data_IF_631817551943
#
_entry.id   IF_631817551943
#
_cell.length_a   1.000
_cell.length_b   1.000
_cell.length_c   1.000
_cell.angle_alpha   90.00
_cell.angle_beta   90.00
_cell.angle_gamma   90.00
#
_symmetry.space_group_name_H-M   'P 1'
#
loop_
_entity.id
_entity.type
_entity.pdbx_description
1 polymer ?
#
# COMPACT_ATOMS: atom_id res chain seq x y z
N UNK A 1 9.44 13.25 14.12
CA UNK A 1 10.25 12.43 12.75
C UNK A 1 10.70 11.58 14.01
N UNK A 2 9.86 9.77 14.08
CA UNK A 2 10.93 8.95 14.64
C UNK A 2 11.54 8.24 13.42
N UNK A 3 12.33 7.64 12.93
CA UNK A 3 13.07 6.73 11.84
C UNK A 3 12.41 5.36 12.09
N UNK A 4 11.48 4.93 11.58
CA UNK A 4 11.17 3.44 11.29
C UNK A 4 12.65 2.72 11.20
N UNK A 5 13.15 1.78 11.65
CA UNK A 5 14.48 0.78 11.63
C UNK A 5 13.50 -0.34 10.94
N UNK A 6 14.51 -0.43 9.83
CA UNK A 6 14.69 -1.85 9.12
C UNK A 6 13.86 -2.80 8.90
N UNK A 7 13.66 -2.29 7.35
CA UNK A 7 12.66 -3.78 6.14
C UNK A 7 13.97 -5.07 6.23
N UNK A 8 13.43 -6.22 6.77
CA UNK A 8 14.25 -7.37 6.29
C UNK A 8 12.67 -7.95 5.77
N UNK A 9 12.23 -7.74 4.18
CA UNK A 9 11.33 -9.18 3.75
C UNK A 9 10.29 -8.78 4.05
N UNK A 10 9.68 -7.68 4.10
CA UNK A 10 8.23 -7.18 4.02
C UNK A 10 7.03 -8.22 3.26
N UNK A 11 7.87 -9.18 2.22
CA UNK A 11 7.18 -9.77 1.02
C UNK A 11 7.38 -11.25 1.95
N UNK A 12 6.07 -12.16 2.27
CA UNK A 12 6.12 -13.32 2.81
C UNK A 12 6.06 -14.22 1.71
N UNK A 13 5.12 -14.25 0.67
CA UNK A 13 5.20 -15.09 -0.54
C UNK A 13 6.22 -14.75 -1.88
N UNK A 14 6.36 -13.50 -1.67
CA UNK A 14 7.34 -12.85 -3.06
C UNK A 14 8.48 -13.11 -2.79
N UNK A 15 9.09 -13.17 -3.47
CA UNK A 15 10.87 -12.65 -3.86
C UNK A 15 11.56 -11.66 -4.79
N UNK A 16 11.93 -10.82 -4.43
CA UNK A 16 12.70 -10.02 -5.25
C UNK A 16 14.38 -10.52 -5.37
N UNK A 17 14.62 -10.68 -6.90
CA UNK A 17 15.71 -10.90 -7.42
C UNK A 17 16.55 -9.57 -7.12
N UNK A 18 17.53 -9.86 -6.42
CA UNK A 18 18.96 -8.65 -6.10
C UNK A 18 19.85 -8.94 -6.91
N UNK A 19 20.49 -7.99 -7.48
CA UNK A 19 21.92 -8.24 -7.94
C UNK A 19 22.58 -8.78 -7.04
N UNK A 20 23.51 -9.40 -6.93
CA UNK A 20 24.61 -10.20 -5.95
C UNK A 20 25.34 -8.56 -5.74
N UNK A 21 25.22 -8.78 -4.30
CA UNK A 21 26.62 -7.18 -3.32
C UNK A 21 27.83 -7.91 -3.47
N UNK A 22 28.42 -7.09 -4.94
CA UNK A 22 29.63 -6.95 -4.75
C UNK A 22 30.47 -6.00 -3.87
N UNK A 23 31.21 -6.25 -3.47
CA UNK A 23 31.98 -5.18 -1.84
C UNK A 23 32.69 -3.90 -3.26
N UNK A 24 32.43 -2.58 -2.85
CA UNK A 24 33.16 -1.77 -3.56
C UNK A 24 34.78 -1.69 -3.12
N UNK A 25 35.28 -1.76 -4.15
CA UNK A 25 37.14 -1.56 -4.34
C UNK A 25 37.19 0.04 -3.86
N UNK A 26 38.55 0.32 -3.35
CA UNK A 26 38.75 2.15 -3.35
C UNK A 26 38.65 3.03 -4.53
N UNK A 27 38.38 2.08 -5.57
CA UNK A 27 38.27 2.84 -7.03
C UNK A 27 36.92 3.20 -7.06
N UNK A 28 36.14 2.49 -6.47
CA UNK A 28 34.55 2.61 -6.82
C UNK A 28 33.81 3.42 -5.52
N UNK A 29 34.75 3.91 -4.49
CA UNK A 29 34.37 5.13 -3.74
C UNK A 29 34.83 6.69 -3.89
N UNK A 30 35.42 6.43 -4.72
CA UNK A 30 35.80 8.13 -5.70
C UNK A 30 34.67 8.40 -6.86
N UNK A 31 34.02 7.14 -7.11
CA UNK A 31 32.99 7.37 -8.43
C UNK A 31 31.54 7.64 -7.12
N UNK A 32 31.56 7.30 -6.62
CA UNK A 32 30.00 7.68 -5.53
C UNK A 32 30.64 8.98 -5.15
N UNK A 33 30.66 10.27 -5.41
CA UNK A 33 31.07 11.68 -5.22
C UNK A 33 30.02 12.31 -6.82
N UNK A 34 28.63 12.80 -6.25
CA UNK A 34 27.69 13.02 -6.91
C UNK A 34 28.29 13.56 -8.23
N UNK A 35 28.52 12.60 -9.35
CA UNK A 35 28.22 12.92 -10.74
C UNK A 35 26.77 13.81 -10.85
N UNK A 36 26.52 14.74 -11.11
CA UNK A 36 24.76 15.04 -11.45
C UNK A 36 24.58 14.84 -12.85
N UNK A 37 23.65 13.58 -12.95
CA UNK A 37 23.08 13.19 -14.26
C UNK A 37 22.59 11.88 -14.74
N UNK A 38 22.42 11.08 -13.60
CA UNK A 38 21.86 9.83 -13.22
C UNK A 38 21.31 9.62 -12.13
N UNK A 39 19.70 9.80 -11.73
CA UNK A 39 18.68 10.04 -10.69
C UNK A 39 18.16 11.17 -10.24
N UNK A 40 17.71 11.45 -11.64
CA UNK A 40 16.45 12.81 -11.23
C UNK A 40 15.45 12.60 -11.57
N UNK A 41 14.45 10.89 -11.66
CA UNK A 41 13.79 10.49 -12.98
C UNK A 41 13.38 9.32 -11.90
N UNK A 42 11.99 9.63 -11.67
CA UNK A 42 11.37 8.27 -11.13
C UNK A 42 11.00 7.00 -11.98
N UNK A 43 12.10 5.50 -11.71
CA UNK A 43 12.46 4.79 -12.38
C UNK A 43 12.99 4.87 -13.77
N UNK A 44 13.65 5.23 -13.84
CA UNK A 44 14.43 5.96 -15.36
C UNK A 44 13.59 6.33 -15.77
N UNK A 45 12.77 6.67 -15.79
CA UNK A 45 11.39 6.73 -16.70
C UNK A 45 10.30 8.40 -16.51
N UNK A 46 10.43 8.57 -15.68
CA UNK A 46 9.17 9.75 -15.46
C UNK A 46 10.30 11.08 -14.91
N UNK A 47 9.90 11.92 -15.05
CA UNK A 47 10.51 13.28 -14.48
C UNK A 47 9.24 13.69 -13.53
N UNK A 48 10.01 14.95 -12.57
CA UNK A 48 8.53 15.41 -11.81
C UNK A 48 7.81 16.18 -12.72
N UNK A 49 8.16 16.40 -13.95
CA UNK A 49 6.47 17.60 -14.78
C UNK A 49 5.82 15.99 -15.65
N UNK A 50 6.26 14.89 -15.64
CA UNK A 50 5.46 13.50 -15.87
C UNK A 50 4.61 13.15 -15.34
N UNK A 51 5.31 12.93 -13.95
CA UNK A 51 4.43 12.51 -12.61
C UNK A 51 3.48 13.82 -12.45
N UNK A 52 4.11 15.12 -12.58
CA UNK A 52 2.55 16.61 -12.34
C UNK A 52 1.58 16.23 -13.28
N UNK A 53 1.65 16.46 -14.71
CA UNK A 53 1.17 15.39 -15.57
C UNK A 53 -0.06 14.51 -15.62
N UNK A 54 0.74 13.10 -15.05
CA UNK A 54 -0.01 11.63 -15.02
C UNK A 54 -0.80 12.46 -13.39
N UNK A 55 -1.09 13.55 -12.35
CA UNK A 55 -1.74 13.73 -11.41
C UNK A 55 -2.79 14.32 -11.88
N UNK A 56 -2.26 15.54 -12.95
CA UNK A 56 -3.59 16.20 -13.79
C UNK A 56 -4.42 15.23 -13.89
N UNK A 57 -3.83 14.43 -15.25
CA UNK A 57 -4.65 13.53 -16.44
C UNK A 57 -5.31 12.48 -15.46
N UNK A 58 -5.09 12.05 -14.51
CA UNK A 58 -5.64 10.87 -13.94
C UNK A 58 -6.23 11.49 -12.68
N UNK A 59 -7.17 13.13 -12.40
CA UNK A 59 -7.71 13.66 -12.08
C UNK A 59 -7.65 13.60 -10.44
N UNK A 60 -6.31 14.01 -10.08
CA UNK A 60 -5.99 14.21 -8.47
C UNK A 60 -5.47 15.59 -8.58
N UNK A 61 -4.59 16.57 -9.09
CA UNK A 61 -4.65 17.35 -9.08
C UNK A 61 -5.98 18.27 -9.48
N UNK A 62 -6.79 17.84 -10.32
CA UNK A 62 -8.34 18.98 -10.27
C UNK A 62 -9.05 18.61 -8.78
N UNK A 63 -9.24 17.49 -8.08
CA UNK A 63 -9.75 17.17 -6.92
C UNK A 63 -8.74 17.94 -5.26
N UNK A 64 -7.32 18.42 -6.08
CA UNK A 64 -6.61 19.34 -5.55
C UNK A 64 -7.26 20.90 -5.11
N UNK A 65 -7.21 21.05 -6.21
CA UNK A 65 -7.77 22.48 -7.18
C UNK A 65 -9.18 22.59 -6.09
N UNK A 66 -10.44 21.79 -6.04
CA UNK A 66 -11.48 21.75 -5.52
C UNK A 66 -11.37 22.11 -3.92
N UNK A 67 -10.71 21.63 -3.28
CA UNK A 67 -10.31 21.91 -2.09
C UNK A 67 -9.46 22.65 -1.93
N UNK A 68 -9.25 23.31 -2.40
CA UNK A 68 -8.32 25.05 -2.05
C UNK A 68 -7.14 25.06 -2.11
N UNK A 69 -6.73 23.81 -2.53
CA UNK A 69 -4.83 23.75 -2.63
C UNK A 69 -4.78 24.64 -4.30
N UNK A 70 -3.91 25.69 -4.49
CA UNK A 70 -3.00 25.83 -5.43
C UNK A 70 -2.44 25.25 -6.02
N UNK A 71 -1.24 25.97 -6.68
CA UNK A 71 0.27 25.41 -7.11
C UNK A 71 0.52 24.15 -6.53
N UNK A 72 0.68 22.87 -7.14
CA UNK A 72 1.22 21.58 -6.29
C UNK A 72 2.67 21.58 -7.19
N UNK A 73 2.98 20.71 -6.60
CA UNK A 73 5.16 20.93 -6.64
C UNK A 73 5.47 19.06 -6.73
N UNK A 74 6.00 18.27 -7.54
CA UNK A 74 6.31 17.03 -7.59
C UNK A 74 8.03 16.97 -7.04
N UNK A 75 8.32 16.19 -6.10
CA UNK A 75 9.73 16.33 -5.58
C UNK A 75 10.07 14.78 -5.35
N UNK A 76 10.61 14.05 -5.91
CA UNK A 76 11.44 12.99 -6.73
C UNK A 76 12.78 12.39 -5.45
N UNK A 77 12.64 11.87 -4.80
CA UNK A 77 13.90 11.43 -4.54
C UNK A 77 14.29 9.48 -5.13
N UNK A 78 15.42 9.49 -6.11
CA UNK A 78 15.32 8.35 -6.41
C UNK A 78 16.73 7.90 -6.98
N UNK A 79 17.57 8.06 -5.54
CA UNK A 79 19.06 8.20 -5.85
C UNK A 79 19.23 5.90 -5.43
N UNK A 80 18.53 5.66 -4.69
CA UNK A 80 18.16 4.40 -3.80
C UNK A 80 16.81 3.74 -4.88
N UNK A 81 17.60 3.07 -5.80
CA UNK A 81 16.37 2.08 -6.94
C UNK A 81 15.39 1.14 -6.26
N UNK A 82 16.08 0.70 -4.98
CA UNK A 82 14.65 -0.06 -4.29
C UNK A 82 13.94 0.97 -3.24
N UNK A 83 14.49 2.42 -3.29
CA UNK A 83 13.02 2.64 -2.61
C UNK A 83 13.46 4.53 -2.89
N UNK A 84 12.80 4.52 -4.27
CA UNK A 84 12.59 5.75 -4.75
C UNK A 84 11.17 7.02 -4.44
N UNK A 85 11.43 7.97 -3.40
CA UNK A 85 9.86 8.66 -3.45
C UNK A 85 9.54 9.32 -4.09
N UNK A 86 8.20 9.52 -3.99
CA UNK A 86 7.29 10.68 -4.94
C UNK A 86 6.41 11.47 -3.42
N UNK A 87 7.17 12.75 -3.55
CA UNK A 87 6.03 14.19 -2.76
C UNK A 87 5.52 14.77 -3.96
N UNK A 88 4.24 14.93 -2.72
CA UNK A 88 3.23 16.03 -4.06
C UNK A 88 2.97 16.92 -2.51
N UNK A 89 3.43 18.48 -3.13
CA UNK A 89 2.54 19.16 -1.92
C UNK A 89 1.53 20.13 -2.63
N UNK A 90 1.29 20.66 -2.28
CA UNK A 90 0.15 21.88 -2.52
C UNK A 90 0.05 23.09 -1.59
N UNK A 91 0.24 24.20 -2.41
CA UNK A 91 -0.26 25.92 -1.55
C UNK A 91 -1.51 26.07 -0.93
N UNK A 92 -1.40 26.59 -0.19
CA UNK A 92 -3.26 26.99 0.72
C UNK A 92 -3.33 27.96 2.05
N UNK A 93 -3.76 29.15 1.45
CA UNK A 93 -3.35 30.33 2.30
C UNK A 93 -2.21 30.41 2.84
N UNK A 94 -1.14 30.07 2.24
CA UNK A 94 0.29 31.13 1.66
C UNK A 94 1.06 29.99 2.33
N UNK A 95 0.28 28.51 3.07
CA UNK A 95 1.86 27.55 3.13
C UNK A 95 1.53 26.46 2.40
N UNK A 96 2.84 26.14 2.37
CA UNK A 96 2.87 24.57 1.32
C UNK A 96 2.66 23.42 2.38
N UNK A 97 2.24 22.33 2.19
CA UNK A 97 2.17 21.03 2.78
C UNK A 97 2.00 19.98 2.10
N UNK A 98 2.52 19.22 2.90
CA UNK A 98 2.64 17.97 2.35
C UNK A 98 1.10 16.48 1.94
N UNK A 99 0.67 16.66 0.55
CA UNK A 99 -0.19 15.90 0.29
C UNK A 99 -0.15 14.42 0.28
N UNK A 100 0.80 14.01 -0.57
CA UNK A 100 0.96 12.77 -0.79
C UNK A 100 2.22 12.57 -0.93
N UNK A 101 2.54 11.28 -0.44
CA UNK A 101 3.99 10.70 -0.32
C UNK A 101 4.21 8.96 -0.82
N UNK A 102 4.61 8.61 -1.61
CA UNK A 102 4.77 7.29 -1.55
C UNK A 102 6.22 6.69 -2.14
N UNK A 103 6.25 5.44 -1.61
CA UNK A 103 7.66 4.76 -1.46
C UNK A 103 7.02 3.74 -2.48
N UNK A 104 8.55 3.45 -3.83
CA UNK A 104 7.85 2.63 -4.85
C UNK A 104 9.35 2.12 -5.11
N UNK A 105 9.46 1.05 -5.67
CA UNK A 105 10.18 0.42 -6.52
C UNK A 105 9.60 0.04 -7.53
N UNK A 106 10.72 -1.09 -8.80
CA UNK A 106 10.34 -1.76 -9.88
C UNK A 106 10.94 -3.03 -9.00
N UNK A 107 10.83 -4.25 -9.64
CA UNK A 107 11.91 -5.16 -9.17
C UNK A 107 11.42 -6.92 -10.28
N UNK A 108 11.79 -8.05 -10.47
CA UNK A 108 11.47 -9.05 -11.16
C UNK A 108 11.30 -9.43 -9.94
N UNK A 109 9.82 -10.57 -9.83
CA UNK A 109 9.41 -11.24 -9.10
C UNK A 109 9.77 -12.53 -9.22
N UNK A 110 9.55 -14.03 -8.09
CA UNK A 110 9.47 -15.20 -8.54
C UNK A 110 9.01 -15.73 -7.16
N UNK A 111 8.16 -17.13 -7.05
CA UNK A 111 7.61 -17.42 -6.08
C UNK A 111 7.73 -18.73 -6.31
N UNK A 112 8.07 -19.45 -4.62
CA UNK A 112 7.83 -20.75 -4.54
C UNK A 112 7.11 -20.99 -3.77
N UNK A 113 5.87 -20.41 -3.66
CA UNK A 113 4.81 -20.58 -2.69
C UNK A 113 4.00 -22.14 -3.36
N UNK A 114 3.52 -23.31 -2.45
CA UNK A 114 3.07 -24.42 -3.28
C UNK A 114 1.71 -24.27 -4.28
N UNK A 115 0.76 -23.31 -3.32
CA UNK A 115 -0.34 -22.54 -3.75
C UNK A 115 -0.60 -21.78 -5.42
N UNK A 116 0.71 -21.50 -5.58
CA UNK A 116 1.38 -20.84 -7.07
C UNK A 116 1.33 -21.66 -7.75
N UNK A 117 1.90 -23.03 -7.91
CA UNK A 117 2.69 -23.51 -9.21
C UNK A 117 2.34 -23.06 -10.53
N UNK A 118 1.38 -22.36 -10.80
CA UNK A 118 1.38 -21.69 -12.41
C UNK A 118 2.38 -20.55 -12.78
N UNK A 119 2.42 -20.16 -11.47
CA UNK A 119 3.60 -19.02 -11.51
C UNK A 119 5.37 -19.61 -11.08
N UNK A 120 5.55 -20.81 -10.41
CA UNK A 120 6.65 -21.46 -10.34
C UNK A 120 7.87 -20.93 -11.30
N UNK A 121 8.96 -20.50 -11.28
CA UNK A 121 10.00 -20.35 -11.97
C UNK A 121 9.52 -19.26 -13.13
N UNK A 122 8.14 -18.74 -12.80
CA UNK A 122 8.26 -17.56 -13.79
C UNK A 122 8.77 -16.16 -12.96
N UNK A 123 9.15 -15.13 -13.68
CA UNK A 123 9.79 -13.98 -13.46
C UNK A 123 8.63 -13.06 -13.79
N UNK A 124 8.13 -11.94 -12.92
CA UNK A 124 7.05 -11.05 -13.27
C UNK A 124 7.88 -9.95 -12.79
N UNK A 125 8.12 -8.98 -13.52
CA UNK A 125 8.37 -7.85 -13.36
C UNK A 125 7.29 -7.05 -12.53
N UNK A 126 7.12 -6.20 -11.46
CA UNK A 126 5.99 -5.85 -10.86
C UNK A 126 6.84 -4.26 -10.24
N UNK A 127 5.60 -3.22 -10.22
CA UNK A 127 6.04 -2.20 -9.37
C UNK A 127 5.43 -2.12 -8.01
N UNK A 128 6.33 -2.26 -6.71
CA UNK A 128 5.97 -2.71 -5.34
C UNK A 128 5.36 -0.79 -4.97
N UNK A 129 4.03 -0.97 -4.34
CA UNK A 129 3.99 0.31 -3.69
C UNK A 129 4.55 -0.16 -1.93
N UNK A 130 5.70 0.39 -1.59
CA UNK A 130 5.89 -0.37 0.06
C UNK A 130 4.87 0.60 0.98
N UNK A 131 4.97 2.25 0.51
CA UNK A 131 4.38 2.95 1.39
C UNK A 131 3.34 3.70 0.52
N UNK A 132 1.89 3.91 1.07
CA UNK A 132 1.13 5.58 0.27
C UNK A 132 0.76 6.48 1.70
N UNK A 133 0.86 7.29 1.49
CA UNK A 133 0.02 8.34 2.61
C UNK A 133 -0.76 9.26 1.49
N UNK A 134 -1.78 9.42 1.68
CA UNK A 134 -2.35 11.05 0.73
C UNK A 134 -3.44 11.32 2.00
N UNK A 135 -2.82 12.65 2.21
CA UNK A 135 -3.52 13.44 3.69
C UNK A 135 -3.74 14.81 3.38
N UNK A 136 -4.61 15.24 4.27
CA UNK A 136 -5.08 16.68 3.78
C UNK A 136 -4.92 17.51 6.01
N UNK A 137 -3.81 17.90 5.42
CA UNK A 137 -3.08 18.51 7.02
C UNK A 137 -4.18 19.49 7.45
N UNK A 138 -4.56 20.13 6.56
CA UNK A 138 -5.83 21.51 6.50
C UNK A 138 -7.32 21.18 6.90
N UNK A 139 -7.29 20.33 7.37
CA UNK A 139 -8.75 20.14 7.62
C UNK A 139 -8.43 18.72 9.61
N UNK A 140 -9.84 19.28 10.07
CA UNK A 140 -9.95 18.39 10.99
C UNK A 140 -10.58 17.28 10.70
N UNK A 141 -10.75 16.15 11.82
CA UNK A 141 -11.20 15.07 11.58
C UNK A 141 -12.95 15.16 11.94
N UNK A 142 -13.70 14.81 11.33
CA UNK A 142 -15.07 14.72 11.44
C UNK A 142 -16.09 13.64 11.97
N UNK A 143 -17.12 13.54 12.46
CA UNK A 143 -18.10 12.38 12.44
C UNK A 143 -18.18 11.55 10.88
N UNK A 144 -18.34 11.97 9.87
CA UNK A 144 -18.65 11.23 8.62
C UNK A 144 -17.28 10.72 8.44
N UNK A 145 -15.66 11.41 9.10
CA UNK A 145 -14.59 10.75 8.61
C UNK A 145 -13.53 11.22 10.24
N UNK A 146 -14.07 9.90 10.63
CA UNK A 146 -13.32 9.84 11.79
C UNK A 146 -11.67 9.38 11.48
N UNK A 147 -11.02 9.88 12.37
CA UNK A 147 -9.41 9.08 12.46
C UNK A 147 -9.40 7.50 12.22
N UNK A 148 -8.74 7.05 11.65
CA UNK A 148 -8.31 5.43 10.65
C UNK A 148 -6.83 5.33 11.54
N UNK A 149 -6.83 4.11 11.96
CA UNK A 149 -5.49 3.71 12.11
C UNK A 149 -4.47 4.31 11.45
N UNK A 150 -3.51 4.96 12.10
CA UNK A 150 -1.88 5.22 11.52
C UNK A 150 -2.49 6.92 10.47
N UNK A 151 -3.55 7.49 10.92
CA UNK A 151 -3.51 8.70 9.78
C UNK A 151 -2.99 9.61 10.93
N UNK A 152 -2.55 10.64 10.34
CA UNK A 152 -2.50 11.62 10.99
C UNK A 152 -3.49 12.53 10.58
N UNK A 153 -3.79 12.86 10.11
CA UNK A 153 -4.94 13.55 9.05
C UNK A 153 -5.88 13.20 8.19
N UNK A 154 -6.73 13.70 7.76
CA UNK A 154 -8.30 13.19 7.24
C UNK A 154 -7.68 12.80 5.47
N UNK A 155 -7.57 12.05 5.36
CA UNK A 155 -7.52 11.47 3.54
C UNK A 155 -8.22 12.97 2.92
N UNK A 156 -7.38 12.36 1.57
CA UNK A 156 -7.51 13.52 0.76
C UNK A 156 -8.82 12.84 -0.47
N UNK A 157 -9.06 12.03 -0.30
CA UNK A 157 -10.06 11.05 -1.00
C UNK A 157 -9.69 10.99 -2.50
N UNK A 158 -8.70 11.14 -2.73
CA UNK A 158 -8.00 10.53 -4.63
C UNK A 158 -7.20 9.44 -4.66
N UNK A 159 -7.55 8.34 -4.07
CA UNK A 159 -6.67 7.21 -3.54
C UNK A 159 -7.23 6.11 -5.05
N UNK A 160 -8.25 6.65 -5.64
CA UNK A 160 -9.12 5.85 -6.75
C UNK A 160 -7.86 6.49 -7.67
N UNK A 161 -7.65 7.52 -7.85
CA UNK A 161 -7.27 8.10 -8.75
C UNK A 161 -5.43 7.89 -9.00
N UNK A 162 -5.10 7.89 -7.60
CA UNK A 162 -3.74 7.80 -7.91
C UNK A 162 -3.10 6.46 -7.92
N UNK A 163 -4.26 4.84 -7.72
CA UNK A 163 -4.28 3.97 -7.92
C UNK A 163 -4.55 3.56 -9.72
N UNK A 164 -5.12 4.19 -10.42
CA UNK A 164 -5.04 4.54 -11.69
C UNK A 164 -3.95 5.01 -12.55
N UNK A 165 -3.31 5.98 -11.53
CA UNK A 165 -1.96 6.60 -12.38
C UNK A 165 -0.78 5.37 -11.70
N UNK A 166 -1.09 4.30 -10.79
CA UNK A 166 -0.29 3.50 -10.62
C UNK A 166 -0.09 2.66 -11.82
N UNK A 167 -1.56 1.98 -12.04
CA UNK A 167 -1.88 1.24 -13.09
C UNK A 167 -1.40 1.66 -14.82
N UNK A 168 -1.47 2.47 -15.07
CA UNK A 168 -1.06 3.47 -16.12
C UNK A 168 0.78 3.53 -15.84
N UNK A 169 0.49 3.62 -14.94
CA UNK A 169 2.55 2.73 -14.94
C UNK A 169 3.41 2.27 -15.21
N UNK A 170 2.31 0.97 -14.52
CA UNK A 170 2.95 -0.23 -14.88
C UNK A 170 2.52 -0.47 -16.60
N UNK A 171 1.56 -0.45 -16.96
CA UNK A 171 1.59 -0.89 -18.42
C UNK A 171 2.11 0.16 -19.15
N UNK A 172 2.67 1.41 -19.03
CA UNK A 172 3.93 2.09 -19.56
C UNK A 172 5.03 1.06 -19.45
N UNK A 173 5.35 0.69 -18.23
CA UNK A 173 6.98 -0.34 -18.14
C UNK A 173 6.57 -2.09 -18.24
N UNK A 174 5.84 -2.21 -18.90
CA UNK A 174 5.32 -3.14 -19.47
C UNK A 174 5.80 -4.13 -18.26
N UNK A 175 5.56 -3.84 -17.28
CA UNK A 175 5.06 -4.72 -15.57
C UNK A 175 3.73 -5.54 -16.12
N UNK A 176 4.11 -6.84 -15.34
CA UNK A 176 2.94 -7.67 -15.35
C UNK A 176 2.28 -7.64 -13.74
N UNK A 177 2.08 -6.63 -13.38
CA UNK A 177 1.05 -6.32 -12.18
C UNK A 177 1.75 -4.52 -11.01
N UNK A 178 0.77 -4.94 -10.26
CA UNK A 178 1.48 -3.88 -8.69
C UNK A 178 1.59 -4.85 -7.92
N UNK A 179 2.27 -4.63 -7.09
CA UNK A 179 2.27 -5.33 -5.43
C UNK A 179 1.87 -4.19 -4.26
N UNK A 180 1.83 -4.56 -3.25
CA UNK A 180 1.30 -3.94 -2.12
C UNK A 180 0.99 -4.91 -0.92
N UNK A 181 1.53 -4.44 0.61
CA UNK A 181 1.20 -4.98 1.82
C UNK A 181 1.15 -4.08 2.23
N UNK A 182 -0.85 -3.99 2.68
CA UNK A 182 -1.30 -3.12 3.54
C UNK A 182 -1.09 -2.96 4.83
N UNK A 183 -0.53 -1.96 5.30
CA UNK A 183 -0.25 -1.59 6.86
C UNK A 183 -1.36 -2.15 7.53
N UNK A 184 -2.53 -2.14 7.36
CA UNK A 184 -4.15 -1.54 7.98
C UNK A 184 -4.85 -2.44 7.41
N UNK A 185 -5.68 -2.84 8.09
CA UNK A 185 -7.13 -3.17 7.60
C UNK A 185 -7.86 -2.55 6.42
N UNK A 186 -7.81 -1.78 7.13
CA UNK A 186 -8.61 -0.44 6.32
C UNK A 186 -8.00 -0.37 4.81
N UNK A 187 -7.18 -0.58 4.94
CA UNK A 187 -5.85 -0.23 3.26
C UNK A 187 -6.68 -1.36 2.24
N UNK A 188 -6.62 -2.63 3.16
CA UNK A 188 -6.72 -3.75 2.09
C UNK A 188 -8.39 -3.79 2.23
N UNK A 189 -9.21 -3.73 2.70
CA UNK A 189 -10.29 -3.19 2.40
C UNK A 189 -10.63 -1.96 0.89
N UNK A 190 -9.53 -0.44 0.97
CA UNK A 190 -10.01 0.14 0.17
C UNK A 190 -9.46 -0.42 -1.38
N UNK A 191 -8.28 -1.38 -0.92
CA UNK A 191 -7.49 -1.71 -2.10
C UNK A 191 -8.01 -3.20 -2.65
N UNK A 192 -9.32 -3.64 -1.96
CA UNK A 192 -10.02 -4.99 -2.88
C UNK A 192 -10.38 -4.52 -4.14
N UNK A 193 -10.77 -3.49 -4.44
CA UNK A 193 -11.95 -3.40 -5.51
C UNK A 193 -10.82 -3.73 -6.92
N UNK A 194 -9.38 -3.46 -6.47
CA UNK A 194 -8.62 -3.80 -7.44
C UNK A 194 -7.84 -4.83 -7.32
N UNK A 195 -7.07 -5.18 -6.13
CA UNK A 195 -6.09 -5.44 -5.41
C UNK A 195 -6.73 -6.81 -5.00
N UNK A 196 -6.20 -8.04 -5.25
CA UNK A 196 -6.19 -9.24 -4.44
C UNK A 196 -5.02 -9.55 -3.41
N UNK A 197 -5.44 -10.25 -2.35
CA UNK A 197 -4.41 -11.05 -1.64
C UNK A 197 -3.34 -12.16 -2.34
N UNK A 198 -2.32 -12.23 -2.60
CA UNK A 198 -1.56 -13.64 -2.99
C UNK A 198 -2.21 -14.88 -2.79
N UNK A 199 -1.86 -14.82 -1.27
CA UNK A 199 -2.35 -16.32 -0.70
C UNK A 199 -3.82 -15.92 -1.18
N UNK A 200 -4.45 -17.47 -1.67
CA UNK A 200 -5.84 -17.62 -1.64
C UNK A 200 -6.10 -17.69 0.00
N UNK A 201 -5.44 -18.80 1.04
CA UNK A 201 -5.67 -18.19 2.61
C UNK A 201 -6.01 -17.23 2.91
N UNK A 202 -5.25 -16.31 2.34
CA UNK A 202 -4.86 -15.20 3.52
C UNK A 202 -6.68 -14.40 2.86
N UNK A 203 -6.75 -14.89 1.47
CA UNK A 203 -7.82 -13.95 0.74
C UNK A 203 -9.40 -13.91 1.50
N UNK A 204 -9.34 -15.47 1.53
CA UNK A 204 -10.34 -16.11 2.69
C UNK A 204 -10.69 -15.98 3.38
N UNK A 205 -9.35 -15.69 4.81
CA UNK A 205 -9.54 -15.12 5.68
C UNK A 205 -10.17 -13.84 5.81
N UNK A 206 -9.63 -12.92 4.92
CA UNK A 206 -10.27 -11.18 5.13
C UNK A 206 -11.49 -11.61 3.99
N UNK A 207 -11.87 -12.33 3.60
CA UNK A 207 -13.41 -12.68 3.08
C UNK A 207 -14.07 -12.57 4.48
N UNK A 208 -13.82 -13.77 5.31
CA UNK A 208 -14.39 -13.78 6.45
C UNK A 208 -14.39 -12.18 7.61
N UNK A 209 -13.47 -11.49 7.82
CA UNK A 209 -13.50 -10.91 8.42
C UNK A 209 -14.28 -9.38 8.11
N UNK A 210 -14.40 -9.20 6.64
CA UNK A 210 -15.59 -8.81 6.07
C UNK A 210 -16.92 -8.90 6.66
N UNK A 211 -17.08 -10.17 6.08
CA UNK A 211 -18.61 -10.75 6.61
C UNK A 211 -18.59 -10.69 7.58
N UNK A 212 -17.77 -10.86 8.87
CA UNK A 212 -17.92 -10.56 10.20
C UNK A 212 -17.97 -9.46 10.49
N UNK A 213 -17.44 -7.94 9.73
CA UNK A 213 -18.27 -6.47 10.18
C UNK A 213 -19.05 -5.87 8.89
N UNK A 214 -19.62 -6.69 8.44
CA UNK A 214 -20.17 -6.56 7.01
C UNK A 214 -21.81 -5.29 7.75
N UNK A 215 -21.91 -5.05 8.80
CA UNK A 215 -22.78 -3.76 9.44
C UNK A 215 -21.85 -3.10 10.20
N UNK A 216 -20.42 -3.11 9.89
CA UNK A 216 -20.16 -1.45 10.54
C UNK A 216 -19.63 -0.80 9.07
N UNK A 217 -19.30 0.64 9.57
CA UNK A 217 -18.46 1.64 9.21
C UNK A 217 -16.98 1.08 8.64
N UNK A 218 -16.26 1.40 7.57
CA UNK A 218 -14.44 1.42 7.40
C UNK A 218 -14.26 1.25 8.88
N UNK A 219 -14.43 2.85 9.75
CA UNK A 219 -13.51 3.11 10.81
C UNK A 219 -13.81 2.40 12.06
N UNK A 220 -14.87 1.72 12.45
CA UNK A 220 -15.30 0.59 13.14
C UNK A 220 -14.50 -0.49 13.07
N UNK A 221 -14.50 -0.62 11.85
CA UNK A 221 -13.95 -2.53 11.20
C UNK A 221 -12.17 -1.85 11.67
N UNK A 222 -11.48 -0.72 10.91
CA UNK A 222 -10.35 -0.69 11.14
C UNK A 222 -10.19 -0.65 12.77
N UNK A 223 -10.94 -0.04 13.61
CA UNK A 223 -10.46 0.07 14.82
C UNK A 223 -10.98 -1.02 15.60
N UNK A 224 -11.88 -2.39 15.26
CA UNK A 224 -12.43 -3.79 15.73
C UNK A 224 -10.67 -4.21 15.35
N UNK A 225 -10.24 -4.32 14.22
CA UNK A 225 -9.13 -5.19 14.13
C UNK A 225 -7.60 -4.36 14.90
N UNK A 226 -7.75 -3.37 15.09
CA UNK A 226 -6.78 -2.53 15.62
C UNK A 226 -6.65 -3.04 17.05
N UNK A 227 -7.53 -3.02 17.45
CA UNK A 227 -7.94 -2.84 19.42
C UNK A 227 -8.41 -4.45 19.22
N UNK A 228 -8.23 -5.53 18.55
CA UNK A 228 -8.08 -6.41 18.95
C UNK A 228 -9.37 -7.47 19.22
N UNK A 229 -10.79 -6.18 18.61
CA UNK A 229 -12.16 -7.07 18.98
C UNK A 229 -12.59 -7.77 17.79
N UNK A 230 -12.27 -8.22 16.67
CA UNK A 230 -12.31 -9.17 15.96
C UNK A 230 -11.83 -10.28 16.43
N UNK A 231 -12.79 -11.40 16.55
CA UNK A 231 -12.10 -13.06 17.21
C UNK A 231 -12.73 -14.12 16.77
N UNK A 232 -11.79 -15.18 16.72
CA UNK A 232 -12.32 -16.43 15.82
C UNK A 232 -12.99 -17.24 17.15
N UNK A 233 -13.97 -17.42 16.49
CA UNK A 233 -15.67 -18.45 17.31
C UNK A 233 -15.10 -19.36 18.07
N UNK A 234 -14.10 -20.29 17.29
CA UNK A 234 -13.57 -21.50 17.83
C UNK A 234 -12.37 -21.61 19.03
N UNK A 235 -11.79 -20.27 19.03
CA UNK A 235 -10.73 -20.12 19.82
C UNK A 235 -11.24 -19.12 20.40
N UNK A 236 -11.57 -18.30 20.85
CA UNK A 236 -11.87 -16.64 21.35
C UNK A 236 -10.65 -15.99 21.12
N UNK A 237 -9.60 -16.74 20.29
CA UNK A 237 -8.64 -15.76 20.20
C UNK A 237 -8.62 -14.69 19.13
N UNK A 238 -8.35 -12.95 19.42
CA UNK A 238 -7.91 -12.11 18.55
C UNK A 238 -7.53 -12.55 17.23
N UNK A 239 -7.89 -11.66 16.17
CA UNK A 239 -7.50 -11.94 14.81
C UNK A 239 -7.07 -10.67 14.98
N UNK A 240 -5.03 -11.25 14.97
CA UNK A 240 -4.00 -10.00 14.49
C UNK A 240 -4.01 -10.01 12.78
N UNK A 241 -3.58 -8.36 12.23
CA UNK A 241 -3.63 -7.94 11.37
C UNK A 241 -2.05 -8.33 10.97
N UNK A 242 -2.23 -8.95 9.52
CA UNK A 242 -1.11 -9.44 8.47
C UNK A 242 -1.28 -8.50 7.83
N UNK A 243 0.25 -7.86 7.11
CA UNK A 243 0.54 -7.01 5.90
C UNK A 243 1.08 -8.51 5.17
N UNK A 244 0.37 -9.05 4.62
CA UNK A 244 0.38 -10.01 3.55
C UNK A 244 0.31 -9.30 2.37
N UNK A 245 1.03 -9.58 1.29
CA UNK A 245 0.80 -9.73 -0.35
C UNK A 245 -0.49 -8.88 -1.15
N UNK A 246 -0.92 -8.31 -1.59
CA UNK A 246 -1.91 -7.72 -2.34
C UNK A 246 -1.55 -7.30 -3.80
N UNK A 247 -1.50 -8.18 -4.71
CA UNK A 247 -1.64 -7.48 -5.99
C UNK A 247 -2.64 -7.30 -6.87
N UNK A 248 -2.53 -6.50 -7.90
CA UNK A 248 -3.36 -5.80 -8.91
C UNK A 248 -2.98 -6.46 -10.46
N UNK A 249 -3.13 -7.30 -11.11
CA UNK A 249 -2.49 -8.02 -12.19
C UNK A 249 -2.93 -7.33 -13.34
N UNK A 250 -1.87 -6.34 -14.08
CA UNK A 250 -1.51 -6.11 -15.63
C UNK A 250 -1.57 -7.25 -16.56
N UNK A 251 -0.55 -8.19 -15.87
CA UNK A 251 -0.23 -9.30 -17.21
C UNK A 251 -0.75 -10.58 -16.73
N UNK A 252 -0.77 -11.24 -17.79
CA UNK A 252 -1.48 -12.37 -17.80
C UNK A 252 -0.99 -13.73 -17.05
N UNK A 253 -0.20 -14.10 -16.44
CA UNK A 253 0.48 -14.50 -15.58
C UNK A 253 -0.22 -14.88 -14.28
N UNK A 254 -0.58 -13.43 -13.85
CA UNK A 254 -1.15 -13.07 -12.12
C UNK A 254 -2.36 -13.15 -12.56
N UNK A 255 -3.08 -12.75 -13.34
CA UNK A 255 -4.34 -12.80 -13.82
C UNK A 255 -4.99 -13.87 -13.69
N UNK A 256 -4.03 -15.39 -14.30
CA UNK A 256 -4.56 -16.42 -14.87
C UNK A 256 -4.35 -16.97 -13.37
N UNK A 257 -3.45 -16.86 -12.56
CA UNK A 257 -3.19 -17.22 -11.25
C UNK A 257 -4.55 -17.35 -10.23
N UNK A 258 -4.48 -15.74 -10.44
CA UNK A 258 -5.63 -15.27 -9.37
C UNK A 258 -7.42 -15.70 -9.81
N UNK A 259 -7.67 -15.69 -10.88
CA UNK A 259 -8.86 -15.90 -11.57
C UNK A 259 -8.94 -18.02 -11.72
N UNK A 260 -7.70 -18.70 -11.52
CA UNK A 260 -7.92 -20.00 -11.27
C UNK A 260 -8.89 -20.58 -10.37
N UNK A 261 -9.26 -21.78 -10.89
CA UNK A 261 -10.10 -22.54 -10.19
C UNK A 261 -9.48 -23.18 -8.42
N UNK A 262 -8.53 -23.26 -8.86
CA UNK A 262 -7.67 -23.75 -7.46
C UNK A 262 -7.27 -22.67 -6.61
N UNK A 263 -7.03 -21.44 -7.22
CA UNK A 263 -7.12 -19.99 -5.83
C UNK A 263 -8.55 -19.95 -5.52
N UNK A 264 -9.52 -20.25 -6.44
CA UNK A 264 -10.89 -20.17 -5.72
C UNK A 264 -11.06 -21.14 -4.43
N UNK A 265 -11.56 -22.13 -5.29
CA UNK A 265 -11.24 -23.56 -3.98
C UNK A 265 -10.60 -22.73 -2.60
N UNK A 266 -9.04 -22.87 -2.91
CA UNK A 266 -8.31 -22.28 -1.53
C UNK A 266 -8.67 -21.16 -0.92
N UNK A 267 -9.03 -20.36 -1.89
CA UNK A 267 -9.88 -18.72 -0.67
C UNK A 267 -11.49 -19.30 0.07
N UNK A 268 -11.89 -20.25 -1.11
CA UNK A 268 -13.51 -20.49 -0.24
C UNK A 268 -13.16 -21.18 0.92
N UNK A 269 -12.04 -22.57 0.85
CA UNK A 269 -11.77 -23.30 2.12
C UNK A 269 -11.52 -22.48 3.13
N UNK A 270 -10.49 -21.74 2.73
CA UNK A 270 -10.20 -20.78 3.91
C UNK A 270 -11.12 -19.81 4.42
N UNK A 271 -12.35 -19.68 3.90
CA UNK A 271 -13.50 -18.53 4.59
C UNK A 271 -14.44 -19.26 4.79
N UNK A 272 -14.43 -20.48 5.16
CA UNK A 272 -15.87 -20.95 5.18
C UNK A 272 -14.66 -22.14 6.64
N UNK A 273 -13.61 -22.32 6.55
CA UNK A 273 -13.19 -22.55 7.84
C UNK A 273 -12.95 -21.28 9.19
N UNK A 274 -12.65 -20.16 8.62
CA UNK A 274 -12.77 -18.73 9.59
C UNK A 274 -14.00 -18.30 9.72
N UNK A 275 -14.69 -18.56 11.05
CA UNK A 275 -15.62 -17.67 11.64
C UNK A 275 -15.07 -16.92 12.65
N UNK A 276 -15.79 -15.66 12.37
CA UNK A 276 -15.85 -14.50 13.59
C UNK A 276 -16.52 -13.71 13.51
N UNK A 277 -16.70 -13.30 14.96
CA UNK A 277 -17.59 -12.03 15.21
C UNK A 277 -16.84 -11.25 16.21
N UNK A 278 -17.54 -9.93 16.08
CA UNK A 278 -16.88 -8.40 16.64
C UNK A 278 -17.09 -8.69 18.20
N UNK A 279 -16.24 -8.55 19.03
CA UNK A 279 -16.90 -8.30 20.51
C UNK A 279 -17.20 -6.55 20.98
N UNK A 280 -17.97 -7.01 21.47
CA UNK A 280 -18.54 -5.36 22.04
C UNK A 280 -16.91 -4.28 22.49
N UNK A 281 -17.14 -3.11 22.51
CA UNK A 281 -15.97 -2.57 23.04
C UNK A 281 -16.40 -2.61 25.01
N UNK A 282 -15.62 -3.13 25.54
CA UNK A 282 -15.37 -2.58 26.92
C UNK A 282 -14.75 -1.99 27.43
N UNK A 283 -15.67 -0.34 27.15
CA UNK A 283 -14.56 0.91 28.23
C UNK A 283 -13.82 0.45 29.37
N UNK A 284 -12.57 0.18 29.25
CA UNK A 284 -11.29 -0.11 30.36
C UNK A 284 -12.03 1.38 31.45
N UNK A 285 -12.50 1.45 31.99
CA UNK A 285 -12.22 2.56 33.02
C UNK A 285 -10.99 2.64 33.25
N UNK A 286 -10.97 4.45 32.87
CA UNK A 286 -9.53 5.38 33.18
C UNK A 286 -8.73 4.72 32.58
N UNK A 287 -8.21 4.48 31.50
CA UNK A 287 -6.81 5.49 31.10
C UNK A 287 -6.67 6.92 30.47
N UNK A 288 -6.26 7.69 30.66
CA UNK A 288 -6.30 8.51 30.19
C UNK A 288 -5.94 9.36 28.90
N UNK A 289 -6.52 9.61 28.06
CA UNK A 289 -7.28 9.91 26.52
C UNK A 289 -5.81 9.64 25.83
N UNK A 290 -5.27 8.78 25.27
CA UNK A 290 -4.27 8.61 24.37
C UNK A 290 -4.52 9.24 23.23
N UNK A 291 -5.83 9.59 23.01
CA UNK A 291 -6.29 10.05 21.67
C UNK A 291 -5.69 12.03 20.93
N UNK A 292 -5.17 11.86 21.98
CA UNK A 292 -4.81 13.37 21.90
C UNK A 292 -3.17 13.67 22.65
N UNK A 293 -2.26 12.99 22.44
CA UNK A 293 -0.88 14.17 22.32
C UNK A 293 0.02 13.28 21.60
N UNK A 294 0.30 13.62 20.43
CA UNK A 294 1.46 14.02 19.53
C UNK A 294 1.46 14.36 17.82
#
# INVERSE_FOLDING_TARGET
MNPHPHEKNVLRHLRLLGTPIALPTPQDVDEVLPRRGRGAMLFDFYSPEAVEEALDRYGVTPKLHARGFGETAVELETADPEHQVVRVRGRKDGHTYLLGEAFLHTGVWTTTAPFAERLRNREVPLLFIQWLRLQDPTRPFGPDRPRLPGQDHPGLGVGREVVRMFLGMAERLHLGGIASCPEFAHNAVLYETVFRFFDPAVQGRFDALRDACAGLTLAELAWAVETERVVEDSTGTPVRWSRDEMICPTGDALREHLESREYRERMTAAKMACRLHVVPHTPVADEPDKRNHR
#
